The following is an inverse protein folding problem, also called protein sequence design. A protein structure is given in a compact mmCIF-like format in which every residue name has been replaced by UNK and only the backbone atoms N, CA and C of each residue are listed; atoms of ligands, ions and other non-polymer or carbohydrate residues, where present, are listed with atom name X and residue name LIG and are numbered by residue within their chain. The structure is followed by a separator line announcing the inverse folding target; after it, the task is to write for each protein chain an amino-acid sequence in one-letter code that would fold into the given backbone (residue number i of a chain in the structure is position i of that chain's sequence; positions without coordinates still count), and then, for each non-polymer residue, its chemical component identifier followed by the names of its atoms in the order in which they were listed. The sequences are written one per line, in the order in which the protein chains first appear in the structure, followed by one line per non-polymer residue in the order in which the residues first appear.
data_IF_070555708959
#
_entry.id   IF_070555708959
#
_cell.length_a   1.000
_cell.length_b   1.000
_cell.length_c   1.000
_cell.angle_alpha   90.00
_cell.angle_beta   90.00
_cell.angle_gamma   90.00
#
_symmetry.space_group_name_H-M   'P 1'
#
loop_
_entity.id
_entity.type
_entity.pdbx_description
1 polymer ?
#
# COMPACT_ATOMS: atom_id res chain seq x y z
N UNK A 1 -49.17 23.69 1.05
CA UNK A 1 -48.76 23.27 1.86
C UNK A 1 -48.83 21.58 2.82
N UNK A 2 -48.04 21.04 1.92
CA UNK A 2 -47.77 19.80 2.50
C UNK A 2 -46.73 18.71 2.77
N UNK A 3 -45.86 19.40 3.81
CA UNK A 3 -44.44 19.31 3.56
C UNK A 3 -44.04 18.60 5.19
N UNK A 4 -45.06 18.83 6.06
CA UNK A 4 -44.67 19.48 7.31
C UNK A 4 -44.80 17.51 8.28
N UNK A 5 -45.52 16.31 7.66
CA UNK A 5 -46.30 15.11 8.03
C UNK A 5 -45.20 14.24 7.69
N UNK A 6 -43.92 13.98 6.72
CA UNK A 6 -42.96 13.09 6.52
C UNK A 6 -41.71 12.84 7.14
N UNK A 7 -41.41 13.48 8.19
CA UNK A 7 -40.28 14.23 9.12
C UNK A 7 -40.01 13.34 10.31
N UNK A 8 -41.72 13.45 10.41
CA UNK A 8 -41.84 12.94 12.27
C UNK A 8 -42.04 10.95 12.08
N UNK A 9 -41.98 10.58 11.09
CA UNK A 9 -42.25 8.86 11.34
C UNK A 9 -40.11 9.10 11.01
N UNK A 10 -39.60 9.48 10.22
CA UNK A 10 -38.27 9.11 10.15
C UNK A 10 -37.64 8.74 11.38
N UNK A 11 -37.94 10.27 12.02
CA UNK A 11 -37.06 10.00 13.36
C UNK A 11 -37.37 9.74 14.13
N UNK A 12 -38.54 8.82 14.30
CA UNK A 12 -38.87 7.50 15.34
C UNK A 12 -38.19 6.33 14.79
N UNK A 13 -37.81 6.00 13.71
CA UNK A 13 -36.70 4.52 13.61
C UNK A 13 -35.47 4.56 14.03
N UNK A 14 -35.13 6.05 14.28
CA UNK A 14 -33.54 5.70 15.27
C UNK A 14 -33.07 5.43 15.87
N UNK A 15 -34.16 4.98 16.81
CA UNK A 15 -34.25 4.64 18.45
C UNK A 15 -33.66 2.86 18.13
N UNK A 16 -34.03 2.05 17.16
CA UNK A 16 -34.17 0.80 16.93
C UNK A 16 -32.55 0.47 16.78
N UNK A 17 -31.66 1.33 16.09
CA UNK A 17 -30.39 1.11 15.16
C UNK A 17 -29.25 1.03 16.64
N UNK A 18 -29.46 0.97 17.51
CA UNK A 18 -28.32 0.41 18.28
C UNK A 18 -27.37 -0.22 17.92
N UNK A 19 -27.70 -0.90 17.56
CA UNK A 19 -26.99 -2.31 16.60
C UNK A 19 -26.40 -2.27 15.19
N UNK A 20 -26.39 -1.26 14.73
CA UNK A 20 -25.98 -1.70 13.13
C UNK A 20 -25.02 -1.03 12.65
N UNK A 21 -24.22 -1.56 12.12
CA UNK A 21 -23.28 -0.60 11.22
C UNK A 21 -23.48 0.52 10.54
N UNK A 22 -22.52 1.37 10.10
CA UNK A 22 -23.02 2.05 9.04
C UNK A 22 -22.48 1.53 7.57
N UNK A 23 -23.11 1.15 6.88
CA UNK A 23 -22.78 0.63 5.78
C UNK A 23 -21.58 1.76 4.74
N UNK A 24 -20.52 2.14 4.11
CA UNK A 24 -20.08 2.88 3.67
C UNK A 24 -20.69 3.25 2.40
N UNK A 25 -21.83 2.70 1.70
CA UNK A 25 -22.42 3.07 0.35
C UNK A 25 -22.34 4.66 0.47
N UNK A 26 -22.00 5.15 -0.75
CA UNK A 26 -21.92 6.54 -1.02
C UNK A 26 -23.29 7.40 -0.68
N UNK A 27 -23.00 7.95 0.22
CA UNK A 27 -23.87 8.85 0.48
C UNK A 27 -23.44 10.33 0.96
N UNK A 28 -24.16 11.74 0.21
CA UNK A 28 -23.60 12.91 0.81
C UNK A 28 -23.80 12.99 2.25
N UNK A 29 -23.02 13.16 2.97
CA UNK A 29 -23.48 13.83 4.76
C UNK A 29 -24.00 13.39 5.76
N UNK A 30 -23.56 11.99 6.11
CA UNK A 30 -23.64 11.01 7.74
C UNK A 30 -23.33 12.23 8.45
N UNK A 31 -23.76 12.71 9.57
CA UNK A 31 -23.42 13.27 10.74
C UNK A 31 -22.06 12.46 11.42
N UNK A 32 -21.14 12.44 11.65
CA UNK A 32 -20.76 11.64 12.62
C UNK A 32 -21.04 11.50 13.92
N UNK A 33 -21.06 10.39 14.32
CA UNK A 33 -22.43 10.21 15.67
C UNK A 33 -21.30 10.41 16.83
N UNK A 34 -21.67 11.34 17.36
CA UNK A 34 -20.44 11.19 19.00
C UNK A 34 -21.12 10.04 19.87
N UNK A 35 -20.43 9.33 20.01
CA UNK A 35 -19.58 8.54 21.08
C UNK A 35 -19.17 7.07 20.96
N UNK A 36 -18.63 6.41 22.12
CA UNK A 36 -17.93 5.04 22.18
C UNK A 36 -18.57 4.13 21.59
N UNK A 37 -18.20 2.95 20.78
CA UNK A 37 -18.79 1.86 20.15
C UNK A 37 -17.63 1.27 21.16
N UNK A 38 -18.23 -0.01 21.87
CA UNK A 38 -17.19 -0.75 22.63
C UNK A 38 -16.97 -2.41 22.60
N UNK A 39 -18.05 -2.54 21.57
CA UNK A 39 -18.44 -4.01 21.15
C UNK A 39 -18.17 -4.21 19.50
N UNK A 40 -17.17 -3.88 18.85
CA UNK A 40 -16.96 -4.77 17.79
C UNK A 40 -17.00 -5.92 17.20
N UNK A 41 -17.59 -6.15 15.88
CA UNK A 41 -17.28 -7.56 15.77
C UNK A 41 -16.10 -8.20 15.50
N UNK A 42 -16.15 -9.92 15.86
CA UNK A 42 -14.85 -10.12 16.00
C UNK A 42 -14.41 -10.70 14.02
N UNK A 43 -13.32 -10.74 13.97
CA UNK A 43 -13.17 -11.35 12.00
C UNK A 43 -13.58 -12.80 12.47
N UNK A 44 -14.72 -13.18 11.63
CA UNK A 44 -15.21 -14.12 11.01
C UNK A 44 -16.67 -14.32 11.75
N UNK A 45 -16.91 -13.16 12.03
CA UNK A 45 -18.50 -12.60 12.54
C UNK A 45 -19.09 -12.60 11.33
N UNK A 46 -20.58 -13.47 11.39
CA UNK A 46 -21.18 -13.71 10.82
C UNK A 46 -22.32 -12.09 10.26
N UNK A 47 -22.44 -11.71 9.07
CA UNK A 47 -22.94 -10.81 8.71
C UNK A 47 -24.61 -11.38 9.00
N UNK A 48 -25.82 -10.55 9.92
CA UNK A 48 -27.40 -10.73 10.11
C UNK A 48 -27.51 -10.61 8.83
N UNK A 49 -28.87 -11.64 8.44
CA UNK A 49 -29.12 -11.74 6.84
C UNK A 49 -30.00 -10.63 6.21
N UNK A 50 -30.59 -9.60 7.34
CA UNK A 50 -31.60 -8.28 7.46
C UNK A 50 -30.87 -7.60 6.91
N UNK A 51 -29.41 -7.32 6.85
CA UNK A 51 -28.70 -6.89 6.32
C UNK A 51 -28.59 -6.79 4.97
N UNK A 52 -28.63 -5.48 4.14
CA UNK A 52 -28.62 -5.08 2.74
C UNK A 52 -27.53 -4.52 2.61
N UNK A 53 -25.51 -5.56 2.64
CA UNK A 53 -24.79 -6.13 2.41
C UNK A 53 -24.34 -7.02 1.70
N UNK A 54 -23.27 -6.55 0.70
CA UNK A 54 -23.15 -7.29 -0.50
C UNK A 54 -21.86 -8.10 -0.16
N UNK A 55 -20.94 -9.02 -0.84
CA UNK A 55 -19.70 -9.46 -1.17
C UNK A 55 -18.85 -8.20 -1.51
N UNK A 56 -17.43 -7.62 -0.69
CA UNK A 56 -16.67 -6.71 -0.70
C UNK A 56 -17.14 -5.14 0.00
N UNK A 57 -18.79 -5.51 0.29
CA UNK A 57 -18.82 -4.31 0.72
C UNK A 57 -18.00 -4.24 2.54
N UNK A 58 -17.47 -2.43 2.50
CA UNK A 58 -16.43 -2.00 3.73
C UNK A 58 -17.57 -1.40 4.97
N UNK A 59 -17.49 -2.19 6.12
CA UNK A 59 -18.20 -1.55 6.98
C UNK A 59 -17.36 -0.92 7.88
N UNK A 60 -17.68 0.17 8.93
CA UNK A 60 -17.15 0.36 9.58
C UNK A 60 -17.67 1.04 11.18
N UNK A 61 -16.98 0.21 12.11
CA UNK A 61 -17.44 0.91 13.50
C UNK A 61 -16.45 1.73 14.40
N UNK A 62 -15.16 2.48 13.87
CA UNK A 62 -14.28 3.72 14.07
C UNK A 62 -14.74 5.07 13.83
N UNK A 63 -14.46 6.07 14.56
CA UNK A 63 -14.48 7.41 13.91
C UNK A 63 -12.89 7.56 13.50
N UNK A 64 -13.09 8.24 12.70
CA UNK A 64 -11.62 8.77 11.80
C UNK A 64 -11.05 7.89 11.17
N UNK A 65 -9.93 6.94 11.77
CA UNK A 65 -9.02 5.96 11.16
C UNK A 65 -9.99 4.45 10.96
N UNK A 66 -9.98 3.86 10.19
CA UNK A 66 -10.46 2.50 9.71
C UNK A 66 -9.95 1.80 10.37
N UNK A 67 -9.55 1.75 11.85
CA UNK A 67 -9.15 0.42 12.97
C UNK A 67 -9.82 -0.30 12.77
N UNK A 68 -11.48 -0.30 13.09
CA UNK A 68 -12.66 -1.25 12.98
C UNK A 68 -13.18 -1.47 11.28
N UNK A 69 -12.72 -1.44 10.74
CA UNK A 69 -13.44 -1.46 9.25
C UNK A 69 -13.02 -2.75 9.67
N UNK A 70 -14.24 -3.42 8.34
CA UNK A 70 -14.53 -4.87 7.84
C UNK A 70 -15.02 -4.87 6.81
N UNK A 71 -14.48 -5.88 5.73
CA UNK A 71 -15.01 -6.35 4.51
C UNK A 71 -16.18 -7.30 4.60
N UNK A 72 -17.30 -7.55 4.15
CA UNK A 72 -18.28 -8.65 3.69
C UNK A 72 -17.99 -9.79 3.01
N UNK A 73 -17.58 -10.40 3.16
CA UNK A 73 -16.48 -11.95 2.92
C UNK A 73 -18.24 -12.97 2.21
N UNK A 74 -17.73 -13.72 1.05
CA UNK A 74 -18.80 -14.26 -0.17
C UNK A 74 -20.05 -15.13 0.97
N UNK A 75 -19.18 -15.77 2.22
CA UNK A 75 -20.11 -16.42 2.60
C UNK A 75 -20.83 -15.53 3.91
N UNK A 76 -20.76 -14.34 3.75
CA UNK A 76 -21.35 -13.28 4.70
C UNK A 76 -20.43 -13.25 6.28
N UNK A 77 -19.28 -13.50 6.35
CA UNK A 77 -18.74 -13.34 7.65
C UNK A 77 -18.21 -12.15 7.10
N UNK A 78 -17.70 -11.72 8.12
CA UNK A 78 -16.81 -10.12 8.36
C UNK A 78 -15.22 -10.96 8.27
N UNK A 79 -14.38 -10.07 7.27
CA UNK A 79 -12.87 -9.91 7.32
C UNK A 79 -12.90 -8.43 8.17
N UNK A 80 -11.97 -8.38 9.27
CA UNK A 80 -11.53 -7.05 9.59
C UNK A 80 -10.19 -7.10 8.57
N UNK A 81 -10.52 -5.60 8.95
CA UNK A 81 -9.18 -4.85 7.86
C UNK A 81 -8.00 -5.57 8.52
N UNK A 82 -7.15 -5.55 7.54
CA UNK A 82 -5.47 -6.42 7.99
C UNK A 82 -5.04 -5.70 7.91
N UNK A 83 -5.11 -4.31 7.57
CA UNK A 83 -3.87 -2.92 7.92
C UNK A 83 -2.69 -3.36 8.13
N UNK A 84 -1.99 -3.43 6.69
CA UNK A 84 -0.73 -3.88 6.25
C UNK A 84 0.24 -3.15 7.04
N UNK A 85 -0.27 -1.80 7.67
CA UNK A 85 0.84 -1.03 7.91
C UNK A 85 0.79 -0.62 9.77
N UNK A 86 0.22 -1.56 10.09
CA UNK A 86 -0.15 -1.62 11.57
C UNK A 86 -0.29 -0.06 12.26
N UNK A 87 -0.81 0.98 11.65
CA UNK A 87 -0.90 2.17 12.19
C UNK A 87 -2.22 2.68 12.03
N UNK A 88 -3.11 2.01 11.29
CA UNK A 88 -4.56 2.13 11.56
C UNK A 88 -5.14 2.64 9.78
N UNK A 89 -4.51 2.30 9.26
CA UNK A 89 -5.10 2.37 7.49
C UNK A 89 -5.80 1.28 6.86
N UNK A 90 -6.42 1.60 5.92
CA UNK A 90 -7.44 0.83 5.57
C UNK A 90 -6.48 0.33 4.27
N UNK A 91 -6.14 -0.81 4.60
CA UNK A 91 -6.09 -1.67 3.46
C UNK A 91 -7.11 -2.49 2.67
N UNK A 92 -7.55 -2.36 1.25
CA UNK A 92 -8.60 -3.00 0.31
C UNK A 92 -7.19 -4.67 0.48
N UNK A 93 -7.67 -5.67 0.70
CA UNK A 93 -7.13 -7.09 0.20
C UNK A 93 -7.70 -7.38 -0.98
N UNK A 94 -6.83 -8.41 -1.70
CA UNK A 94 -6.72 -9.09 -2.58
C UNK A 94 -8.05 -9.84 -2.63
N UNK A 95 -8.34 -10.43 -1.53
CA UNK A 95 -9.54 -11.69 -1.35
C UNK A 95 -10.40 -10.80 -1.24
N UNK A 96 -10.96 -9.59 -1.53
CA UNK A 96 -12.00 -8.72 -2.08
C UNK A 96 -12.01 -8.46 -3.03
N UNK A 97 -10.78 -8.19 -3.93
CA UNK A 97 -11.00 -7.27 -5.28
C UNK A 97 -10.73 -8.76 -5.98
N UNK A 98 -10.30 -9.82 -6.08
CA UNK A 98 -9.89 -10.91 -6.97
C UNK A 98 -10.32 -11.26 -8.17
N UNK A 99 -12.27 -10.72 -8.10
CA UNK A 99 -12.83 -11.03 -8.95
C UNK A 99 -13.31 -9.89 -9.75
N UNK A 100 -12.58 -8.74 -8.76
CA UNK A 100 -13.06 -7.27 -9.44
C UNK A 100 -12.08 -6.71 -10.82
N UNK A 101 -12.95 -6.29 -11.77
CA UNK A 101 -12.39 -6.07 -13.28
C UNK A 101 -12.01 -4.86 -12.84
N UNK A 102 -12.27 -3.61 -12.16
CA UNK A 102 -11.50 -2.51 -11.82
C UNK A 102 -11.69 -2.04 -10.45
N UNK A 103 -10.86 -2.51 -9.43
CA UNK A 103 -10.53 -2.39 -8.13
C UNK A 103 -11.06 -1.15 -7.55
N UNK A 104 -10.46 -0.37 -7.74
CA UNK A 104 -10.25 1.37 -7.71
C UNK A 104 -11.61 2.24 -8.06
N UNK A 105 -12.18 1.99 -9.05
CA UNK A 105 -13.19 2.18 -9.03
C UNK A 105 -14.41 1.19 -8.47
N UNK A 106 -14.82 0.37 -8.01
CA UNK A 106 -15.51 -0.90 -7.42
C UNK A 106 -15.63 0.41 -5.88
N UNK A 107 -13.46 0.20 -5.46
CA UNK A 107 -13.76 1.22 -3.85
C UNK A 107 -13.42 2.72 -3.93
N UNK A 108 -14.05 3.48 -4.98
CA UNK A 108 -13.93 4.86 -5.48
C UNK A 108 -14.48 5.28 -3.95
N UNK A 109 -16.18 4.77 -4.02
CA UNK A 109 -17.04 5.63 -2.74
C UNK A 109 -16.18 5.46 -1.43
N UNK A 110 -15.44 4.22 -0.86
CA UNK A 110 -14.56 4.31 0.49
C UNK A 110 -13.72 5.68 0.34
N UNK A 111 -12.67 5.08 -0.37
CA UNK A 111 -11.54 6.10 -0.82
C UNK A 111 -11.84 7.18 -0.63
N UNK A 112 -12.90 7.71 -1.25
CA UNK A 112 -13.67 9.06 -1.53
C UNK A 112 -14.10 9.53 -0.05
N UNK A 113 -15.27 8.20 0.80
CA UNK A 113 -15.48 8.78 1.60
C UNK A 113 -15.05 9.28 3.29
N UNK A 114 -14.08 8.21 3.23
CA UNK A 114 -12.92 8.17 4.39
C UNK A 114 -12.03 9.13 4.14
N UNK A 115 -11.41 9.66 2.97
CA UNK A 115 -10.47 10.45 2.34
C UNK A 115 -8.86 9.30 1.52
N UNK A 116 -8.38 10.04 0.97
CA UNK A 116 -7.48 8.92 0.59
C UNK A 116 -6.56 8.60 1.69
N UNK A 117 -6.07 9.62 2.10
CA UNK A 117 -4.93 9.88 3.55
C UNK A 117 -5.27 8.51 4.01
N UNK A 118 -6.65 7.72 4.83
CA UNK A 118 -6.60 7.34 5.00
C UNK A 118 -6.75 5.83 5.00
N UNK A 119 -6.61 5.79 3.23
CA UNK A 119 -6.54 4.21 2.55
C UNK A 119 -4.57 4.18 2.22
N UNK A 120 -4.01 2.73 3.28
CA UNK A 120 -2.83 2.37 2.43
C UNK A 120 -3.06 1.77 1.47
N UNK A 121 -3.36 1.23 1.12
CA UNK A 121 -3.28 0.19 -0.19
C UNK A 121 -4.14 -0.41 -0.90
N UNK A 122 -4.41 -0.77 -2.32
CA UNK A 122 -5.39 -1.37 -2.86
C UNK A 122 -4.95 -2.75 -3.39
N UNK A 123 -4.97 -3.67 -3.03
CA UNK A 123 -4.29 -5.33 -3.64
C UNK A 123 -5.23 -5.47 -4.91
N UNK A 124 -4.65 -5.47 -5.87
CA UNK A 124 -5.41 -5.37 -7.44
C UNK A 124 -4.66 -7.14 -7.90
N UNK A 125 -6.11 -7.50 -8.79
CA UNK A 125 -5.81 -8.27 -10.05
C UNK A 125 -4.48 -8.04 -11.22
N UNK A 126 -3.58 -8.62 -11.52
CA UNK A 126 -3.06 -8.45 -13.03
C UNK A 126 -3.57 -7.74 -13.98
N UNK A 127 -4.90 -8.14 -14.39
CA UNK A 127 -5.69 -8.33 -15.14
C UNK A 127 -6.42 -6.68 -15.02
N UNK A 128 -6.12 -5.87 -13.48
CA UNK A 128 -7.15 -4.82 -13.32
C UNK A 128 -7.08 -3.75 -14.63
N UNK A 129 -8.31 -3.54 -14.82
CA UNK A 129 -7.88 -2.75 -15.63
C UNK A 129 -7.59 -0.99 -15.36
N UNK A 130 -7.49 -1.17 -14.12
CA UNK A 130 -6.43 0.27 -13.82
C UNK A 130 -4.87 0.19 -14.21
N UNK A 131 -4.25 -0.81 -13.88
CA UNK A 131 -3.34 -1.53 -13.77
C UNK A 131 -2.99 -1.32 -15.67
N UNK A 132 -3.98 -2.19 -16.25
CA UNK A 132 -3.76 -2.51 -17.69
C UNK A 132 -3.76 -0.88 -18.52
N UNK A 133 -4.55 0.16 -18.29
CA UNK A 133 -4.63 1.38 -18.41
C UNK A 133 -3.45 2.39 -18.69
N UNK A 134 -2.57 1.77 -17.40
CA UNK A 134 -1.83 3.13 -16.78
C UNK A 134 -0.06 2.55 -17.11
N UNK A 135 0.15 1.21 -17.45
CA UNK A 135 1.33 0.44 -17.39
C UNK A 135 1.16 -0.40 -18.61
N UNK A 136 -0.04 -0.85 -18.71
CA UNK A 136 -0.41 -1.85 -19.90
C UNK A 136 -0.15 -3.13 -19.69
N UNK A 137 -0.17 -4.46 -20.59
CA UNK A 137 -0.73 -5.60 -20.45
C UNK A 137 0.63 -6.02 -19.38
N UNK A 138 0.05 -6.81 -18.32
CA UNK A 138 1.11 -7.70 -17.54
C UNK A 138 1.66 -8.87 -18.25
N UNK A 139 3.05 -9.14 -18.43
CA UNK A 139 3.22 -10.35 -19.24
C UNK A 139 3.35 -11.72 -18.12
N UNK A 140 2.76 -12.72 -19.17
CA UNK A 140 2.55 -13.99 -18.90
C UNK A 140 3.42 -14.89 -17.87
N UNK A 141 4.34 -14.69 -17.70
CA UNK A 141 5.49 -15.04 -16.55
C UNK A 141 5.01 -14.11 -15.32
N UNK A 142 4.68 -13.11 -15.38
CA UNK A 142 4.32 -12.59 -13.80
C UNK A 142 3.14 -13.05 -13.32
N UNK A 143 2.19 -13.28 -14.09
CA UNK A 143 0.98 -14.27 -13.98
C UNK A 143 1.45 -15.81 -13.07
N UNK A 144 2.39 -16.12 -13.54
CA UNK A 144 2.65 -17.49 -13.55
C UNK A 144 3.62 -17.94 -12.29
N UNK A 145 3.44 -16.39 -11.98
CA UNK A 145 4.85 -16.71 -10.78
C UNK A 145 3.52 -15.67 -9.49
N UNK A 146 2.34 -15.74 -9.59
CA UNK A 146 1.87 -14.76 -8.62
C UNK A 146 1.89 -13.49 -8.41
N UNK A 147 2.75 -13.06 -9.04
CA UNK A 147 2.93 -11.29 -8.79
C UNK A 147 2.06 -10.51 -8.24
N UNK A 148 2.05 -9.86 -7.13
CA UNK A 148 1.17 -9.11 -6.26
C UNK A 148 1.21 -7.61 -7.15
N UNK A 149 0.05 -6.80 -6.89
CA UNK A 149 -0.21 -5.90 -7.29
C UNK A 149 -0.58 -5.33 -6.36
N UNK A 150 -0.26 -4.10 -5.57
CA UNK A 150 -0.61 -3.30 -4.65
C UNK A 150 -0.47 -1.68 -5.06
N UNK A 151 -1.29 -1.06 -5.00
CA UNK A 151 -1.36 0.48 -5.61
C UNK A 151 -1.81 1.11 -3.97
N UNK A 152 -1.03 1.92 -4.07
CA UNK A 152 -1.07 3.28 -2.91
C UNK A 152 -1.47 4.12 -3.55
N UNK A 153 -3.05 4.85 -3.04
CA UNK A 153 -3.51 5.79 -3.80
C UNK A 153 -3.41 7.18 -3.63
N UNK A 154 -2.74 7.15 -2.27
CA UNK A 154 -2.28 8.48 -1.44
C UNK A 154 -0.81 9.19 -2.37
N UNK A 155 -0.20 7.86 -2.06
CA UNK A 155 1.32 8.49 -3.12
C UNK A 155 1.85 7.83 -4.53
N UNK A 156 0.57 7.19 -4.95
CA UNK A 156 0.03 6.65 -6.15
C UNK A 156 1.59 6.08 -6.92
N UNK A 157 1.48 5.09 -6.14
CA UNK A 157 2.71 4.06 -6.17
C UNK A 157 2.18 2.83 -6.16
N UNK A 158 2.64 2.34 -7.66
CA UNK A 158 2.72 0.17 -7.70
C UNK A 158 3.52 -0.30 -7.23
N UNK A 159 3.31 -0.74 -6.13
CA UNK A 159 4.61 -2.12 -5.29
C UNK A 159 3.94 -2.98 -6.12
N UNK A 160 5.16 -3.46 -6.20
CA UNK A 160 5.38 -4.83 -7.20
C UNK A 160 5.69 -6.38 -6.03
N UNK A 161 5.14 -7.39 -5.87
CA UNK A 161 5.73 -7.98 -5.15
C UNK A 161 5.81 -9.45 -5.62
N UNK A 162 7.29 -10.12 -5.52
CA UNK A 162 7.23 -11.74 -5.83
C UNK A 162 6.74 -12.45 -4.86
N UNK A 163 5.71 -13.28 -4.45
CA UNK A 163 5.30 -14.19 -3.52
C UNK A 163 6.54 -15.03 -3.25
N UNK A 164 6.68 -15.31 -1.80
CA UNK A 164 7.65 -16.29 -1.21
C UNK A 164 9.03 -15.94 -1.52
N UNK A 165 9.33 -14.46 -1.59
CA UNK A 165 10.82 -13.87 -1.82
C UNK A 165 10.50 -12.28 -1.13
N UNK A 166 11.53 -12.36 -0.44
CA UNK A 166 11.68 -10.73 0.38
C UNK A 166 11.62 -9.43 -0.78
N UNK A 167 11.69 -10.07 -2.21
CA UNK A 167 11.40 -8.85 -3.54
C UNK A 167 10.67 -8.34 -3.34
N UNK A 168 10.58 -7.14 -3.44
CA UNK A 168 9.24 -5.87 -3.73
C UNK A 168 10.02 -4.78 -4.46
N UNK A 169 9.27 -3.95 -5.08
CA UNK A 169 9.69 -2.34 -5.92
C UNK A 169 8.40 -1.58 -5.78
N UNK A 170 8.53 -0.90 -5.90
CA UNK A 170 7.54 0.39 -6.03
C UNK A 170 7.94 1.21 -7.42
N UNK A 171 6.88 1.37 -8.20
CA UNK A 171 6.81 2.52 -9.28
C UNK A 171 5.94 3.39 -9.63
N UNK A 172 6.44 4.25 -9.91
CA UNK A 172 5.46 5.40 -9.63
C UNK A 172 4.65 5.56 -10.92
N UNK A 173 2.73 6.24 -10.38
CA UNK A 173 1.39 6.40 -11.66
C UNK A 173 2.59 7.81 -12.58
N UNK A 174 2.31 7.11 -14.24
CA UNK A 174 2.63 8.48 -15.06
C UNK A 174 4.42 8.43 -15.24
N UNK A 175 5.09 7.66 -14.69
CA UNK A 175 6.88 7.98 -14.72
C UNK A 175 7.45 6.52 -15.19
N UNK A 176 6.60 5.46 -14.97
CA UNK A 176 7.14 4.04 -15.16
C UNK A 176 6.00 3.74 -15.70
N UNK A 177 6.56 2.38 -16.72
CA UNK A 177 6.18 1.99 -18.02
C UNK A 177 6.28 0.54 -17.46
N UNK A 178 5.16 -0.35 -17.92
CA UNK A 178 5.38 -2.11 -17.83
C UNK A 178 6.38 -2.47 -18.21
N UNK A 179 6.82 -2.21 -19.21
CA UNK A 179 8.67 -2.20 -19.40
C UNK A 179 9.43 -2.51 -18.24
N UNK A 180 9.58 -1.16 -17.73
CA UNK A 180 10.34 -0.96 -16.75
C UNK A 180 10.00 -1.91 -15.47
N UNK A 181 8.90 -2.31 -15.25
CA UNK A 181 8.78 -3.29 -14.23
C UNK A 181 9.28 -4.80 -14.80
N UNK A 182 8.62 -5.19 -15.65
CA UNK A 182 9.42 -6.44 -16.72
C UNK A 182 10.50 -6.66 -16.38
N UNK A 183 11.38 -5.13 -16.51
CA UNK A 183 12.98 -5.49 -16.25
C UNK A 183 13.35 -5.67 -14.73
N UNK A 184 12.61 -5.06 -14.14
CA UNK A 184 12.95 -5.14 -12.84
C UNK A 184 12.82 -6.77 -12.55
N UNK A 185 11.59 -7.27 -12.86
CA UNK A 185 11.13 -8.50 -12.02
C UNK A 185 12.34 -9.33 -12.95
N UNK A 186 12.30 -9.48 -14.04
CA UNK A 186 13.57 -10.44 -15.26
C UNK A 186 14.58 -10.40 -14.20
N UNK A 187 15.35 -9.00 -13.87
CA UNK A 187 16.69 -8.65 -12.69
C UNK A 187 16.49 -9.72 -11.51
N UNK A 188 15.29 -9.28 -11.25
CA UNK A 188 15.34 -9.70 -9.49
C UNK A 188 14.99 -11.24 -9.59
N UNK A 189 14.98 -11.95 -10.74
CA UNK A 189 15.16 -13.26 -10.66
C UNK A 189 16.01 -14.14 -10.74
N UNK A 190 17.92 -12.79 -11.51
CA UNK A 190 18.58 -13.26 -11.71
C UNK A 190 19.79 -13.49 -10.45
N UNK A 191 20.81 -14.03 -10.50
CA UNK A 191 21.95 -14.12 -9.29
C UNK A 191 21.62 -12.47 -8.35
N UNK A 192 21.78 -12.79 -7.68
CA UNK A 192 21.72 -11.72 -6.77
C UNK A 192 22.50 -11.16 -6.03
N UNK A 193 23.12 -10.15 -5.83
CA UNK A 193 24.10 -8.97 -4.62
C UNK A 193 23.38 -8.31 -4.30
N UNK A 194 24.16 -7.76 -2.69
CA UNK A 194 23.51 -6.66 -2.08
C UNK A 194 24.91 -5.89 -1.42
N UNK A 195 24.30 -4.88 -1.13
CA UNK A 195 25.68 -3.74 -0.24
C UNK A 195 24.89 -3.17 0.26
N UNK A 196 25.52 -2.34 1.66
CA UNK A 196 24.70 -1.50 2.22
C UNK A 196 25.34 -0.06 2.54
N UNK A 197 24.82 1.32 2.76
CA UNK A 197 25.28 2.27 2.77
C UNK A 197 24.41 2.89 4.23
N UNK A 198 25.52 3.06 5.13
CA UNK A 198 25.48 3.51 6.14
C UNK A 198 25.60 5.25 6.05
N UNK A 199 25.22 6.20 6.67
CA UNK A 199 24.91 7.61 6.92
C UNK A 199 24.50 7.99 8.22
N UNK A 200 25.42 8.99 8.45
CA UNK A 200 25.59 9.70 9.88
C UNK A 200 25.64 11.36 9.24
N UNK A 201 24.44 12.23 9.30
CA UNK A 201 24.25 13.50 8.92
C UNK A 201 23.95 14.41 10.14
N UNK A 202 24.51 15.13 9.85
CA UNK A 202 24.30 16.58 11.59
C UNK A 202 24.37 17.85 10.92
N UNK A 203 23.93 18.65 11.44
CA UNK A 203 23.81 20.46 10.70
C UNK A 203 23.73 20.70 9.37
N UNK A 204 24.46 21.51 8.42
CA UNK A 204 24.27 21.70 7.44
C UNK A 204 23.48 20.71 6.26
N UNK A 205 24.53 19.40 6.60
CA UNK A 205 24.12 18.14 5.48
C UNK A 205 23.10 17.64 5.89
N UNK A 206 22.63 18.34 7.38
CA UNK A 206 21.25 17.21 7.49
C UNK A 206 19.34 18.40 6.97
N UNK A 207 19.97 19.26 6.53
CA UNK A 207 18.90 20.12 6.02
C UNK A 207 19.17 19.54 4.34
N UNK A 208 20.06 19.62 4.14
CA UNK A 208 20.74 19.35 2.47
C UNK A 208 19.98 17.86 2.48
N UNK A 209 20.10 16.81 3.54
CA UNK A 209 19.72 15.65 3.45
C UNK A 209 18.06 15.20 3.54
N UNK A 210 17.54 16.27 4.31
CA UNK A 210 15.71 16.23 4.86
C UNK A 210 15.30 16.43 3.17
N UNK A 211 15.53 17.42 2.51
CA UNK A 211 14.79 17.80 0.86
C UNK A 211 15.22 16.54 -0.24
N UNK A 212 16.33 15.56 0.18
CA UNK A 212 16.57 14.68 -0.50
C UNK A 212 16.10 13.12 -0.04
N UNK A 213 15.97 13.23 1.51
CA UNK A 213 15.16 11.72 1.81
C UNK A 213 13.83 11.65 1.49
N UNK A 214 13.14 12.33 1.51
CA UNK A 214 11.57 12.64 0.78
C UNK A 214 11.90 11.90 -0.66
N UNK A 215 12.83 11.90 -1.23
CA UNK A 215 13.24 11.91 -3.00
C UNK A 215 14.26 10.37 -2.52
N UNK A 216 14.57 9.75 -1.65
CA UNK A 216 15.81 9.13 -1.83
C UNK A 216 15.08 7.18 -2.80
N UNK A 217 13.86 7.21 -2.83
CA UNK A 217 13.35 6.19 -3.97
C UNK A 217 12.90 6.92 -5.21
N UNK A 218 13.28 8.36 -5.17
CA UNK A 218 12.77 8.88 -7.02
C UNK A 218 14.01 9.16 -7.78
N UNK A 219 15.14 9.66 -6.85
CA UNK A 219 16.59 10.41 -7.74
C UNK A 219 17.07 9.63 -7.64
N UNK A 220 17.79 8.40 -7.15
CA UNK A 220 18.60 7.91 -6.83
C UNK A 220 18.75 7.07 -8.56
N UNK A 221 19.72 7.25 -9.48
CA UNK A 221 19.67 7.28 -10.63
C UNK A 221 20.09 5.17 -10.70
N UNK A 222 19.83 4.26 -10.20
CA UNK A 222 19.68 2.81 -9.76
C UNK A 222 20.28 2.15 -11.33
N UNK A 223 20.88 1.19 -11.70
CA UNK A 223 20.13 0.19 -12.78
C UNK A 223 18.71 -0.05 -12.09
N UNK A 224 17.84 -0.29 -13.63
CA UNK A 224 16.94 -0.47 -13.08
C UNK A 224 16.15 -1.96 -12.65
N UNK A 225 17.31 -2.74 -12.41
CA UNK A 225 16.87 -4.02 -12.30
C UNK A 225 17.46 -3.97 -10.44
N UNK A 226 17.87 -3.17 -9.84
CA UNK A 226 18.37 -2.93 -8.42
C UNK A 226 17.11 -2.19 -7.85
N UNK A 227 17.19 -2.06 -6.93
CA UNK A 227 15.88 -1.70 -5.75
C UNK A 227 16.75 -1.46 -4.76
N UNK A 228 16.32 0.02 -3.36
CA UNK A 228 16.81 0.32 -2.15
C UNK A 228 15.99 -0.33 -1.59
N UNK A 229 15.95 -0.69 -0.08
CA UNK A 229 15.26 -0.37 1.22
C UNK A 229 16.10 0.03 2.51
N UNK A 230 14.72 0.81 2.89
CA UNK A 230 15.67 1.43 4.25
C UNK A 230 15.58 0.36 4.98
N UNK A 231 16.73 0.51 6.11
CA UNK A 231 16.87 0.04 6.99
C UNK A 231 16.51 0.75 8.48
N UNK A 232 17.68 0.41 9.48
CA UNK A 232 17.10 1.21 10.76
C UNK A 232 17.42 2.98 10.72
N UNK A 233 16.87 3.52 10.92
CA UNK A 233 16.79 5.44 10.81
C UNK A 233 16.23 5.69 12.10
N UNK A 234 17.20 6.87 12.32
CA UNK A 234 17.38 7.78 13.38
C UNK A 234 16.88 8.99 12.70
N UNK A 235 16.01 10.06 13.31
CA UNK A 235 15.77 11.22 12.94
C UNK A 235 15.35 12.25 14.27
N UNK A 236 16.70 13.43 14.43
CA UNK A 236 16.38 13.97 15.68
C UNK A 236 15.81 14.94 15.10
N UNK A 237 16.05 16.19 15.54
CA UNK A 237 15.39 18.03 15.15
C UNK A 237 17.27 18.17 14.46
N UNK A 238 18.05 17.14 14.27
CA UNK A 238 19.31 18.51 13.69
C UNK A 238 20.63 17.05 13.56
N UNK A 239 19.73 15.76 13.14
CA UNK A 239 20.48 15.04 12.35
C UNK A 239 19.56 14.03 12.06
N UNK A 240 20.20 13.41 10.83
CA UNK A 240 19.84 11.69 10.70
C UNK A 240 20.85 10.74 10.88
N UNK A 241 20.63 9.67 11.29
CA UNK A 241 21.31 8.30 10.92
C UNK A 241 20.59 7.10 10.69
N UNK A 242 21.27 6.35 9.75
CA UNK A 242 20.49 5.35 9.35
C UNK A 242 21.31 4.40 8.49
N UNK A 243 20.83 3.60 7.74
CA UNK A 243 21.60 2.64 6.97
C UNK A 243 20.42 2.22 5.69
N UNK A 244 20.55 2.12 3.90
CA UNK A 244 20.00 1.43 3.14
C UNK A 244 20.53 0.33 2.94
N UNK A 245 20.01 -0.45 2.67
CA UNK A 245 20.28 -1.98 1.76
C UNK A 245 19.54 -1.64 0.35
N UNK A 246 20.92 -1.71 -0.71
CA UNK A 246 20.47 -2.00 -1.63
C UNK A 246 21.03 -3.39 -2.46
N UNK A 247 20.03 -3.65 -3.29
CA UNK A 247 20.18 -5.27 -4.26
C UNK A 247 19.93 -5.10 -5.31
N UNK A 248 20.12 -6.22 -6.02
CA UNK A 248 19.58 -6.71 -7.66
C UNK A 248 20.70 -7.39 -7.89
N UNK A 249 20.95 -7.55 -9.70
CA UNK A 249 21.47 -8.06 -10.14
C UNK A 249 22.91 -7.94 -10.21
N UNK A 250 23.78 -9.09 -9.88
CA UNK A 250 25.12 -9.13 -9.50
C UNK A 250 26.02 -8.81 -10.42
N UNK A 251 25.57 -8.71 -11.99
CA UNK A 251 26.43 -8.01 -13.26
C UNK A 251 26.33 -6.71 -12.91
N UNK A 252 25.62 -5.79 -12.57
CA UNK A 252 25.50 -4.71 -12.14
C UNK A 252 25.87 -3.80 -10.97
N UNK A 253 26.34 -4.20 -10.05
CA UNK A 253 27.24 -4.11 -8.45
C UNK A 253 27.82 -3.32 -8.64
N UNK A 254 28.56 -2.86 -9.95
CA UNK A 254 29.82 -2.19 -9.61
C UNK A 254 29.07 -0.76 -9.91
N UNK A 255 28.00 -0.86 -11.27
CA UNK A 255 27.56 0.49 -11.63
C UNK A 255 26.49 0.67 -10.82
N UNK A 256 25.74 -0.49 -9.58
CA UNK A 256 25.44 0.37 -8.78
C UNK A 256 25.51 1.37 -7.60
N UNK A 257 26.82 0.31 -7.57
CA UNK A 257 27.89 1.43 -6.22
C UNK A 257 28.52 2.38 -6.90
N UNK A 258 28.30 3.13 -7.83
CA UNK A 258 28.86 3.81 -8.52
C UNK A 258 28.09 4.91 -8.78
N UNK A 259 26.83 4.49 -8.74
CA UNK A 259 25.34 4.95 -9.03
C UNK A 259 25.38 6.16 -7.69
N UNK A 260 25.32 5.22 -6.32
CA UNK A 260 25.41 5.69 -5.02
C UNK A 260 26.24 6.65 -4.61
N UNK A 261 27.68 6.17 -4.86
CA UNK A 261 28.86 7.26 -4.86
C UNK A 261 28.58 8.34 -4.80
N UNK A 262 28.54 8.74 -5.91
CA UNK A 262 28.54 9.55 -7.24
C UNK A 262 26.89 10.32 -6.74
N UNK A 263 25.94 10.32 -6.05
CA UNK A 263 24.67 10.48 -5.38
C UNK A 263 25.24 11.23 -3.96
N UNK A 264 25.89 10.25 -3.00
CA UNK A 264 26.40 10.93 -1.74
C UNK A 264 27.96 11.42 -1.99
N UNK A 265 28.27 11.69 -2.64
CA UNK A 265 29.60 12.24 -2.95
C UNK A 265 30.23 13.79 -2.11
N UNK A 266 29.18 14.13 -1.47
CA UNK A 266 29.42 15.74 -0.53
C UNK A 266 28.91 14.80 0.64
N UNK A 267 29.19 13.85 0.90
CA UNK A 267 28.24 12.98 2.43
C UNK A 267 28.82 12.21 2.82
N UNK A 268 29.13 11.98 4.41
CA UNK A 268 29.56 11.22 4.82
C UNK A 268 29.04 9.47 5.23
N UNK A 269 29.02 8.88 4.17
CA UNK A 269 28.61 7.13 4.05
C UNK A 269 29.37 6.06 4.04
N UNK A 270 29.50 4.86 5.00
CA UNK A 270 30.32 3.84 4.57
C UNK A 270 29.64 2.87 3.78
N UNK A 271 30.07 2.23 3.15
CA UNK A 271 29.65 0.91 2.10
C UNK A 271 30.03 -0.27 2.15
N UNK A 272 29.21 -1.16 2.62
CA UNK A 272 29.76 -2.41 3.44
C UNK A 272 29.43 -3.69 2.31
N UNK A 273 29.81 -4.39 1.68
CA UNK A 273 29.33 -5.38 1.30
C UNK A 273 28.69 -6.43 2.05
N UNK A 274 27.84 -7.07 1.06
CA UNK A 274 26.96 -8.13 2.10
C UNK A 274 27.41 -9.53 1.32
N UNK A 275 27.74 -9.99 1.75
CA UNK A 275 27.63 -11.55 1.21
C UNK A 275 26.90 -12.17 0.66
N UNK A 276 26.73 -13.14 -0.59
CA UNK A 276 26.21 -12.88 -1.43
C UNK A 276 24.58 -13.86 -1.07
N UNK A 277 23.60 -13.65 -1.15
CA UNK A 277 22.30 -14.07 -0.90
C UNK A 277 22.37 -15.31 -1.82
N UNK A 278 22.40 -16.93 -1.54
CA UNK A 278 22.22 -18.00 -2.50
C UNK A 278 20.82 -17.82 -2.42
N UNK A 279 20.30 -17.42 -4.04
CA UNK A 279 18.88 -18.20 -4.66
C UNK A 279 18.60 -19.50 -4.34
N UNK A 280 17.58 -19.42 -2.97
CA UNK A 280 17.07 -20.76 -2.72
C UNK A 280 15.98 -20.68 -4.13
N UNK A 281 16.10 -21.57 -5.25
CA UNK A 281 15.43 -21.68 -6.14
C UNK A 281 14.28 -22.77 -5.46
N UNK A 282 13.27 -21.82 -5.24
CA UNK A 282 11.55 -22.73 -5.38
C UNK A 282 11.49 -23.42 -6.01
N UNK A 283 11.58 -24.73 -6.88
CA UNK A 283 10.98 -25.51 -8.02
C UNK A 283 9.59 -25.57 -7.70
#
# INVERSE_FOLDING_TARGET
MALANILNERTARYFDLVNEPQTLKGIDGIPIADSEYKDFPANGTTVPTNWDVSFGDVLNWSKGRPTEAYFVMENRTLLKNPDRTGSGYLTIPFIVTRNTRNALMKYEYVIQGIGKDYVSTVEMHPDDIFIQKNWGSVPAEMHSRNVEFIYDPLEEFLYVNIPHTSKSKEFKLGSTTMKDIETWFTGALEDQSSFRVKYNFTGPHFQKYHDVYRLHTETLPLPKTWSAVPGTIDIGHDHSRGEWTFYGDRKHLNDAKKHVQEFYKDLSITIEDEPPHKVVSIV
#
